data_IF_718207864433
#
_entry.id   IF_718207864433
#
_cell.length_a   1.000
_cell.length_b   1.000
_cell.length_c   1.000
_cell.angle_alpha   90.00
_cell.angle_beta   90.00
_cell.angle_gamma   90.00
#
_symmetry.space_group_name_H-M   'P 1'
#
loop_
_entity.id
_entity.type
_entity.pdbx_description
1 polymer ?
#
# COMPACT_ATOMS: atom_id res chain seq x y z
N UNK A 1 -60.23 20.51 -25.74
CA UNK A 1 -60.27 19.75 -24.73
C UNK A 1 -59.89 20.78 -23.29
N UNK A 2 -60.96 21.32 -22.69
CA UNK A 2 -60.88 22.18 -21.84
C UNK A 2 -60.39 21.57 -20.54
N UNK A 3 -59.37 21.62 -19.55
CA UNK A 3 -59.88 22.89 -18.55
C UNK A 3 -58.90 23.90 -17.63
N UNK A 4 -59.67 25.15 -17.61
CA UNK A 4 -59.66 25.69 -16.19
C UNK A 4 -59.96 25.31 -15.02
N UNK A 5 -59.07 26.06 -13.74
CA UNK A 5 -59.19 25.32 -12.86
C UNK A 5 -58.43 26.60 -11.46
N UNK A 6 -59.29 27.53 -11.15
CA UNK A 6 -58.84 28.57 -9.81
C UNK A 6 -59.20 27.71 -9.15
N UNK A 7 -57.61 27.14 -8.34
CA UNK A 7 -57.63 26.86 -6.62
C UNK A 7 -57.31 28.09 -5.68
N UNK A 8 -57.63 27.78 -4.64
CA UNK A 8 -57.16 28.73 -3.86
C UNK A 8 -55.80 28.80 -2.99
N UNK A 9 -55.60 29.84 -2.37
CA UNK A 9 -54.28 29.94 -0.98
C UNK A 9 -54.95 29.54 -0.02
N UNK A 10 -55.34 28.35 0.06
CA UNK A 10 -55.21 27.40 1.31
C UNK A 10 -54.58 26.52 2.13
N UNK A 11 -53.25 26.17 0.99
CA UNK A 11 -52.26 25.25 1.13
C UNK A 11 -51.12 25.79 2.39
N UNK A 12 -51.14 27.44 2.67
CA UNK A 12 -50.01 27.93 3.65
C UNK A 12 -50.87 28.19 4.80
N UNK A 13 -51.88 27.68 4.68
CA UNK A 13 -52.48 27.81 6.45
C UNK A 13 -52.30 26.58 7.32
N UNK A 14 -52.31 25.44 6.29
CA UNK A 14 -51.88 24.08 7.00
C UNK A 14 -50.68 23.72 7.56
N UNK A 15 -49.28 24.94 6.93
CA UNK A 15 -48.15 24.46 7.89
C UNK A 15 -47.77 24.92 9.11
N UNK A 16 -48.11 26.19 8.74
CA UNK A 16 -48.31 27.12 10.03
C UNK A 16 -48.00 26.83 11.36
N UNK A 17 -49.00 25.80 11.75
CA UNK A 17 -48.82 25.12 13.00
C UNK A 17 -47.62 24.23 13.21
N UNK A 18 -46.90 23.92 12.52
CA UNK A 18 -45.72 23.13 12.37
C UNK A 18 -44.37 23.63 12.66
N UNK A 19 -44.90 25.00 12.03
CA UNK A 19 -43.63 25.96 11.37
C UNK A 19 -43.55 26.34 12.87
N UNK A 20 -44.50 26.69 13.46
CA UNK A 20 -44.56 27.23 14.86
C UNK A 20 -44.21 25.95 15.87
N UNK A 21 -44.42 24.84 15.88
CA UNK A 21 -44.18 23.43 17.16
C UNK A 21 -42.59 23.78 16.97
N UNK A 22 -42.31 23.84 15.28
CA UNK A 22 -40.40 23.71 15.01
C UNK A 22 -39.80 24.63 15.98
N UNK A 23 -40.55 25.95 15.83
CA UNK A 23 -39.67 26.99 16.57
C UNK A 23 -39.52 26.81 18.23
N UNK A 24 -40.77 26.41 18.49
CA UNK A 24 -41.11 26.24 20.04
C UNK A 24 -39.86 25.34 20.51
N UNK A 25 -40.12 24.29 19.79
CA UNK A 25 -38.65 22.87 19.74
C UNK A 25 -37.26 23.21 19.90
N UNK A 26 -36.86 24.55 19.28
CA UNK A 26 -35.79 25.02 18.84
C UNK A 26 -35.24 25.62 19.91
N UNK A 27 -36.51 26.77 20.56
CA UNK A 27 -36.19 27.82 21.64
C UNK A 27 -36.07 26.91 22.36
N UNK A 28 -36.81 26.32 23.10
CA UNK A 28 -36.27 24.93 24.24
C UNK A 28 -35.40 24.43 24.17
N UNK A 29 -34.71 24.06 23.41
CA UNK A 29 -33.54 23.13 22.77
C UNK A 29 -32.17 24.52 23.28
N UNK A 30 -31.96 25.60 22.82
CA UNK A 30 -31.12 26.51 23.14
C UNK A 30 -31.30 27.12 24.27
N UNK A 31 -32.26 26.91 24.96
CA UNK A 31 -32.56 27.36 26.69
C UNK A 31 -32.25 26.47 27.29
N UNK A 32 -32.54 25.24 27.43
CA UNK A 32 -31.52 24.17 27.71
C UNK A 32 -30.04 24.19 27.74
N UNK A 33 -29.61 24.33 26.37
CA UNK A 33 -28.27 24.43 26.49
C UNK A 33 -27.53 26.28 27.17
N UNK A 34 -28.24 27.03 27.14
CA UNK A 34 -28.00 28.25 27.89
C UNK A 34 -28.11 27.85 29.14
N UNK A 35 -29.02 27.12 30.12
CA UNK A 35 -28.97 27.29 31.18
C UNK A 35 -28.34 25.77 31.68
N UNK A 36 -28.22 25.03 31.04
CA UNK A 36 -27.30 23.55 30.98
C UNK A 36 -25.40 23.83 31.18
N UNK A 37 -25.36 25.21 30.98
CA UNK A 37 -23.92 25.68 30.52
C UNK A 37 -22.99 25.78 32.15
N UNK A 38 -23.55 25.33 33.14
CA UNK A 38 -23.17 25.68 34.81
C UNK A 38 -23.18 24.06 34.88
N UNK A 39 -22.10 23.28 35.47
CA UNK A 39 -22.04 22.03 35.96
C UNK A 39 -21.64 20.88 34.72
N UNK A 40 -20.15 20.85 34.99
CA UNK A 40 -19.26 19.23 34.30
C UNK A 40 -20.15 18.33 35.09
N UNK A 41 -20.88 17.23 33.92
CA UNK A 41 -20.61 15.65 34.10
C UNK A 41 -20.27 14.83 32.95
N UNK A 42 -18.90 14.13 33.28
CA UNK A 42 -19.34 13.13 32.22
C UNK A 42 -19.94 12.09 31.69
N UNK A 43 -19.79 11.81 30.10
CA UNK A 43 -20.26 11.33 29.56
C UNK A 43 -19.51 10.15 28.84
N UNK A 44 -19.81 8.95 30.00
CA UNK A 44 -18.90 7.46 29.22
C UNK A 44 -19.42 7.06 27.90
N UNK A 45 -19.06 7.46 26.85
CA UNK A 45 -19.15 7.35 25.34
C UNK A 45 -18.32 5.88 25.45
N UNK A 46 -19.35 4.97 25.77
CA UNK A 46 -18.66 3.85 25.72
C UNK A 46 -18.43 3.32 23.65
N UNK A 47 -17.24 3.68 23.21
CA UNK A 47 -16.96 3.59 21.99
C UNK A 47 -17.04 1.93 22.19
N UNK A 48 -18.06 1.28 21.49
CA UNK A 48 -17.49 0.03 21.20
C UNK A 48 -16.48 -0.09 20.64
N UNK A 49 -15.20 -0.67 20.65
CA UNK A 49 -14.05 -1.09 20.48
C UNK A 49 -14.95 -2.32 19.84
N UNK A 50 -15.10 -2.45 18.30
CA UNK A 50 -14.51 -3.46 17.64
C UNK A 50 -13.10 -3.30 17.39
N UNK A 51 -12.28 -4.53 18.36
CA UNK A 51 -11.13 -5.40 18.17
C UNK A 51 -11.06 -5.57 16.63
N UNK A 52 -11.28 -4.85 15.62
CA UNK A 52 -11.22 -6.06 14.30
C UNK A 52 -9.20 -5.88 14.82
N UNK A 53 -9.14 -7.59 14.59
CA UNK A 53 -7.63 -7.91 14.62
C UNK A 53 -6.75 -7.18 13.90
N UNK A 54 -5.78 -6.34 13.85
CA UNK A 54 -5.00 -5.43 13.09
C UNK A 54 -4.59 -6.29 11.79
N UNK A 55 -5.12 -6.65 11.14
CA UNK A 55 -4.33 -7.33 10.16
C UNK A 55 -2.64 -7.21 9.83
N UNK A 56 -1.99 -8.53 9.56
CA UNK A 56 -0.41 -8.17 10.10
C UNK A 56 0.05 -6.88 9.64
N UNK A 57 0.53 -5.75 9.49
CA UNK A 57 1.06 -4.61 9.06
C UNK A 57 1.98 -4.92 7.98
N UNK A 58 2.19 -5.17 6.74
CA UNK A 58 3.14 -5.85 6.21
C UNK A 58 3.20 -4.76 5.23
N UNK A 59 4.63 -4.39 5.77
CA UNK A 59 5.38 -3.08 4.79
C UNK A 59 5.97 -4.11 3.00
N UNK A 60 5.98 -3.95 2.40
CA UNK A 60 6.52 -4.72 1.12
C UNK A 60 7.59 -3.48 0.53
N UNK A 61 8.61 -4.14 -0.27
CA UNK A 61 9.17 -3.45 -0.97
C UNK A 61 9.47 -3.58 -2.33
N UNK A 62 9.60 -2.94 -3.41
CA UNK A 62 9.59 -3.27 -4.77
C UNK A 62 10.77 -2.03 -5.11
N UNK A 63 12.31 -3.36 -5.39
CA UNK A 63 13.00 -2.78 -6.56
C UNK A 63 13.62 -2.72 -7.66
N UNK A 64 13.19 -1.88 -8.53
CA UNK A 64 12.71 -1.83 -9.90
C UNK A 64 11.53 -1.35 -10.00
N UNK A 65 10.48 -0.30 -9.71
CA UNK A 65 9.50 -0.13 -9.47
C UNK A 65 9.03 0.80 -10.70
N UNK A 66 10.06 1.90 -11.39
CA UNK A 66 10.29 2.21 -12.45
C UNK A 66 10.41 1.36 -13.66
N UNK A 67 10.25 0.34 -13.94
CA UNK A 67 10.65 -0.52 -14.46
C UNK A 67 9.17 -1.20 -15.42
N UNK A 68 9.61 -1.87 -16.61
CA UNK A 68 8.03 -1.94 -17.24
C UNK A 68 7.56 -3.18 -16.34
N UNK A 69 8.45 -4.21 -15.86
CA UNK A 69 7.79 -4.89 -15.01
C UNK A 69 7.30 -4.48 -12.99
N UNK A 70 7.74 -4.21 -12.32
CA UNK A 70 7.83 -3.45 -11.53
C UNK A 70 6.64 -1.84 -11.09
N UNK A 71 6.65 -1.61 -12.23
CA UNK A 71 5.19 -0.44 -12.04
C UNK A 71 3.96 -1.11 -11.95
N UNK A 72 2.91 -2.06 -12.88
CA UNK A 72 2.79 -2.83 -13.20
C UNK A 72 2.27 -3.64 -11.55
N UNK A 73 3.30 -4.40 -10.85
CA UNK A 73 3.68 -4.90 -10.20
C UNK A 73 3.33 -3.94 -8.65
N UNK A 74 3.68 -2.69 -8.79
CA UNK A 74 3.48 -2.10 -7.85
C UNK A 74 1.88 -1.73 -7.34
N UNK A 75 0.63 -1.56 -8.53
CA UNK A 75 -0.11 -1.47 -8.63
C UNK A 75 -1.14 -2.54 -8.25
N UNK A 76 -0.31 -3.95 -8.23
CA UNK A 76 -1.67 -5.03 -8.34
C UNK A 76 -0.75 -4.90 -6.74
N UNK A 77 0.46 -4.55 -5.88
CA UNK A 77 0.47 -4.78 -4.68
C UNK A 77 -0.04 -3.68 -3.40
N UNK A 78 -0.80 -3.09 -4.25
CA UNK A 78 -1.18 -1.43 -3.98
C UNK A 78 -3.17 -2.06 -3.52
N UNK A 79 -2.79 -2.67 -4.45
CA UNK A 79 -5.02 -3.38 -4.45
C UNK A 79 -5.15 -4.62 -3.54
N UNK A 80 -3.57 -4.95 -3.04
CA UNK A 80 -3.65 -5.94 -1.91
C UNK A 80 -3.63 -5.70 -1.09
N UNK A 81 -5.63 -6.28 -0.12
CA UNK A 81 -5.86 -5.85 1.03
C UNK A 81 -4.42 -6.68 2.59
N UNK A 82 -3.66 -7.17 2.14
CA UNK A 82 -2.81 -7.88 3.40
C UNK A 82 -1.39 -6.65 3.40
N UNK A 83 -1.16 -5.45 2.18
CA UNK A 83 -0.56 -4.98 2.31
C UNK A 83 -0.41 -3.59 3.09
N UNK A 84 -0.21 -2.67 4.20
CA UNK A 84 -0.56 -1.74 4.37
C UNK A 84 0.42 -0.74 4.22
N UNK A 85 1.97 -1.17 3.60
CA UNK A 85 3.25 0.12 3.45
C UNK A 85 3.24 -0.71 2.45
N UNK A 86 3.86 0.18 1.07
CA UNK A 86 4.32 -0.33 -0.07
C UNK A 86 5.53 1.00 -0.48
N UNK A 87 6.57 0.14 0.11
CA UNK A 87 7.83 1.10 -0.38
C UNK A 87 8.31 0.70 -2.36
N UNK A 88 8.39 1.98 -2.86
CA UNK A 88 8.64 1.48 -4.18
C UNK A 88 10.47 2.28 -4.13
N UNK A 89 11.05 1.32 -4.89
CA UNK A 89 12.40 1.99 -5.18
C UNK A 89 12.61 1.60 -6.95
N UNK A 90 14.14 2.68 -7.50
CA UNK A 90 14.18 2.54 -8.26
C UNK A 90 15.38 3.54 -8.31
N UNK A 91 16.13 3.61 -9.38
CA UNK A 91 17.25 4.43 -9.65
C UNK A 91 16.67 5.92 -10.54
N UNK A 92 15.51 5.76 -11.19
CA UNK A 92 14.95 6.75 -11.42
C UNK A 92 13.46 6.95 -11.74
N UNK A 93 13.32 7.88 -11.35
CA UNK A 93 11.14 8.28 -12.08
C UNK A 93 10.20 7.43 -10.93
N UNK A 94 10.77 6.81 -9.56
CA UNK A 94 9.70 6.86 -8.87
C UNK A 94 9.18 7.43 -8.03
N UNK A 95 9.39 8.92 -8.04
CA UNK A 95 8.17 9.44 -7.15
C UNK A 95 6.76 9.61 -8.04
N UNK A 96 7.14 9.50 -9.21
CA UNK A 96 5.91 10.05 -9.71
C UNK A 96 5.30 8.26 -9.87
N UNK A 97 5.79 7.53 -9.91
CA UNK A 97 4.91 6.08 -9.80
C UNK A 97 4.60 6.18 -8.71
N UNK A 98 5.17 6.86 -7.46
CA UNK A 98 4.77 6.44 -6.07
C UNK A 98 3.23 7.24 -6.40
N UNK A 99 3.07 8.48 -6.39
CA UNK A 99 2.20 9.51 -6.91
C UNK A 99 1.39 8.74 -7.29
N UNK A 100 1.31 8.13 -8.74
CA UNK A 100 0.45 7.47 -9.36
C UNK A 100 -0.44 6.08 -8.49
N UNK A 101 0.33 5.81 -7.59
CA UNK A 101 -0.17 4.46 -7.16
C UNK A 101 -1.19 4.82 -5.63
N UNK A 102 -0.52 6.15 -5.17
CA UNK A 102 -1.01 6.26 -4.12
C UNK A 102 -2.31 7.18 -4.55
N UNK A 103 -2.74 7.18 -5.32
CA UNK A 103 -4.26 7.67 -5.58
C UNK A 103 -5.20 7.22 -5.56
N UNK A 104 -4.59 5.45 -5.51
CA UNK A 104 -5.96 4.44 -5.58
C UNK A 104 -6.08 4.48 -3.99
N UNK A 105 -7.61 4.07 -3.75
CA UNK A 105 -8.53 4.51 -2.96
C UNK A 105 -8.13 3.25 -1.78
N UNK A 106 -7.20 2.79 -1.44
CA UNK A 106 -6.81 1.92 -0.83
C UNK A 106 -6.55 1.80 0.55
N UNK A 107 -6.04 0.89 1.60
CA UNK A 107 -5.66 1.07 2.54
C UNK A 107 -4.06 1.38 3.01
N UNK A 108 -3.49 0.66 1.57
CA UNK A 108 -1.72 1.02 1.99
C UNK A 108 -1.28 2.13 1.31
N UNK A 109 -0.63 2.60 2.34
CA UNK A 109 0.48 3.45 2.10
C UNK A 109 1.39 4.01 1.50
N UNK A 110 1.66 4.36 0.44
CA UNK A 110 2.65 4.35 -0.65
C UNK A 110 3.68 5.19 -0.91
N UNK A 111 5.36 4.95 -0.64
CA UNK A 111 6.50 5.78 -0.39
C UNK A 111 7.59 5.45 -1.90
N UNK A 112 7.57 6.38 -1.96
CA UNK A 112 8.32 6.23 -3.37
C UNK A 112 9.68 7.02 -3.25
N UNK A 113 11.36 6.36 -3.37
CA UNK A 113 12.25 6.17 -3.20
C UNK A 113 13.52 6.27 -4.58
N UNK A 114 14.28 7.36 -4.67
CA UNK A 114 14.89 7.54 -5.84
C UNK A 114 16.51 7.42 -5.04
N UNK A 115 17.53 6.59 -6.60
CA UNK A 115 18.53 6.34 -6.27
C UNK A 115 19.25 5.64 -5.27
N UNK A 116 20.20 5.26 -4.76
CA UNK A 116 21.19 4.01 -4.09
C UNK A 116 21.12 5.08 -2.78
N UNK A 117 20.88 6.06 -1.93
CA UNK A 117 21.23 6.73 -1.06
C UNK A 117 19.65 6.87 -0.39
N UNK A 118 18.78 6.47 -0.91
CA UNK A 118 17.59 6.21 -0.45
C UNK A 118 17.30 4.84 0.20
N UNK A 119 17.73 3.86 -0.46
CA UNK A 119 17.38 2.55 -0.71
C UNK A 119 17.28 1.77 0.80
N UNK A 120 18.31 2.39 2.02
CA UNK A 120 18.15 2.13 3.03
C UNK A 120 16.94 2.44 3.74
N UNK A 121 16.30 3.45 3.29
CA UNK A 121 14.70 3.96 3.77
C UNK A 121 13.62 3.26 3.55
N UNK A 122 13.98 2.97 1.79
CA UNK A 122 12.99 1.75 1.16
C UNK A 122 12.61 0.40 1.63
N UNK A 123 13.66 -0.21 2.41
CA UNK A 123 14.58 -1.54 2.65
C UNK A 123 13.91 -1.90 4.44
N UNK A 124 14.24 -0.41 5.09
CA UNK A 124 14.04 -0.82 6.72
C UNK A 124 12.98 -0.90 7.14
N UNK A 125 12.76 -1.96 7.90
CA UNK A 125 11.44 -2.37 8.38
C UNK A 125 10.31 -3.45 7.44
N UNK A 126 11.08 -3.84 6.13
CA UNK A 126 10.25 -4.64 5.24
C UNK A 126 10.03 -5.87 5.75
N UNK A 127 8.71 -6.49 5.53
CA UNK A 127 8.56 -7.61 5.92
C UNK A 127 8.79 -8.41 4.64
N UNK A 128 8.55 -7.85 2.97
CA UNK A 128 8.94 -8.65 2.03
C UNK A 128 9.39 -7.49 0.99
N UNK A 129 10.71 -8.53 0.11
CA UNK A 129 11.11 -7.43 -0.35
C UNK A 129 11.36 -8.23 -2.09
N UNK A 130 10.60 -7.43 -3.09
CA UNK A 130 10.38 -8.29 -4.44
C UNK A 130 11.75 -7.60 -5.02
N UNK A 131 12.19 -8.09 -6.22
CA UNK A 131 13.54 -7.89 -6.80
C UNK A 131 13.16 -7.40 -8.42
N UNK A 132 11.97 -6.58 -9.06
CA UNK A 132 11.93 -7.13 -10.55
C UNK A 132 13.31 -5.74 -11.54
N UNK A 133 13.80 -5.10 -10.39
CA UNK A 133 15.36 -4.93 -11.28
C UNK A 133 16.04 -5.79 -12.35
N UNK A 134 16.17 -5.34 -13.60
CA UNK A 134 16.68 -5.75 -14.49
C UNK A 134 16.87 -4.73 -15.52
N UNK A 135 17.98 -4.95 -16.72
CA UNK A 135 18.37 -4.15 -17.58
C UNK A 135 17.68 -5.20 -18.85
N UNK A 136 16.56 -4.95 -19.66
CA UNK A 136 16.12 -5.31 -20.87
C UNK A 136 17.40 -6.08 -21.48
N UNK A 137 16.93 -6.80 -22.39
CA UNK A 137 18.15 -7.36 -23.70
C UNK A 137 18.09 -5.85 -24.32
N UNK A 138 18.91 -5.80 -24.74
CA UNK A 138 19.43 -4.35 -26.12
C UNK A 138 19.52 -5.44 -27.09
N UNK A 139 19.36 -4.57 -28.09
CA UNK A 139 19.92 -5.13 -29.60
C UNK A 139 21.41 -5.12 -29.82
N UNK A 140 22.56 -6.33 -30.08
CA UNK A 140 24.23 -6.03 -29.83
C UNK A 140 24.55 -6.71 -28.71
N UNK A 141 23.45 -7.01 -27.67
CA UNK A 141 23.94 -7.17 -26.53
C UNK A 141 24.20 -8.92 -26.55
N UNK A 142 25.43 -9.76 -26.08
CA UNK A 142 24.94 -10.96 -26.15
C UNK A 142 24.74 -11.77 -24.54
N UNK A 143 24.24 -12.77 -24.50
CA UNK A 143 23.55 -13.23 -23.80
C UNK A 143 24.11 -13.34 -22.26
N UNK A 144 25.67 -13.41 -22.45
CA UNK A 144 26.36 -13.33 -21.45
C UNK A 144 26.66 -11.79 -20.80
N UNK A 145 26.49 -10.95 -21.18
CA UNK A 145 26.61 -10.05 -21.50
C UNK A 145 25.44 -9.08 -20.45
N UNK A 146 23.91 -9.64 -20.80
CA UNK A 146 22.89 -9.50 -19.91
C UNK A 146 22.83 -10.16 -18.63
N UNK A 147 23.57 -11.36 -18.61
CA UNK A 147 23.41 -12.34 -17.35
C UNK A 147 24.48 -11.40 -16.26
N UNK A 148 25.84 -10.96 -16.90
CA UNK A 148 26.48 -10.41 -15.84
C UNK A 148 26.33 -8.86 -15.55
N UNK A 149 25.13 -8.63 -16.24
CA UNK A 149 24.95 -6.82 -15.74
C UNK A 149 23.56 -7.21 -14.34
N UNK A 150 23.05 -7.92 -15.00
CA UNK A 150 21.54 -8.70 -14.21
C UNK A 150 22.27 -8.96 -12.90
N UNK A 151 23.27 -10.02 -13.08
CA UNK A 151 23.79 -10.63 -11.78
C UNK A 151 24.04 -9.42 -10.73
N UNK A 152 25.08 -8.45 -11.35
CA UNK A 152 25.31 -6.83 -10.48
C UNK A 152 24.57 -6.62 -9.52
N UNK A 153 23.56 -6.45 -10.44
CA UNK A 153 22.71 -5.59 -9.56
C UNK A 153 21.76 -6.44 -8.75
N UNK A 154 21.45 -7.46 -9.11
CA UNK A 154 21.00 -8.83 -8.14
C UNK A 154 22.05 -8.69 -6.69
N UNK A 155 23.21 -8.99 -7.14
CA UNK A 155 24.52 -8.50 -5.76
C UNK A 155 23.87 -7.63 -4.93
N UNK A 156 24.09 -6.44 -5.62
CA UNK A 156 24.49 -5.20 -5.15
C UNK A 156 22.93 -5.05 -4.27
N UNK A 157 21.65 -5.16 -5.02
CA UNK A 157 20.63 -5.17 -4.18
C UNK A 157 20.68 -5.98 -2.92
N UNK A 158 20.92 -7.11 -3.47
CA UNK A 158 20.91 -8.41 -2.14
C UNK A 158 21.78 -7.90 -0.88
N UNK A 159 23.09 -7.43 -1.00
CA UNK A 159 23.88 -6.86 -0.35
C UNK A 159 23.55 -5.54 0.37
N UNK A 160 22.71 -4.77 0.08
CA UNK A 160 21.65 -3.93 0.48
C UNK A 160 20.62 -4.56 1.55
N UNK A 161 19.76 -5.58 1.07
CA UNK A 161 18.69 -5.93 2.01
C UNK A 161 19.27 -7.08 3.27
N UNK A 162 20.67 -7.16 2.61
CA UNK A 162 21.26 -7.92 4.20
C UNK A 162 21.69 -7.11 5.09
N UNK A 163 22.22 -5.36 4.76
CA UNK A 163 22.74 -4.33 5.48
C UNK A 163 21.29 -3.78 6.27
N UNK A 164 20.12 -3.57 5.46
CA UNK A 164 18.75 -2.59 6.22
C UNK A 164 17.98 -3.40 6.62
N UNK A 165 18.19 -4.55 6.10
CA UNK A 165 16.71 -5.46 6.50
C UNK A 165 17.00 -6.60 6.59
N UNK A 166 17.55 -7.46 7.87
CA UNK A 166 18.10 -8.27 8.32
C UNK A 166 17.21 -9.41 8.63
N UNK A 167 15.94 -8.66 9.33
CA UNK A 167 14.85 -9.73 9.72
C UNK A 167 13.67 -9.17 8.59
N UNK A 168 13.15 -9.90 7.71
CA UNK A 168 12.39 -9.81 6.68
C UNK A 168 11.26 -10.63 7.69
N UNK A 169 10.68 -10.02 9.04
CA UNK A 169 9.69 -10.58 9.88
C UNK A 169 9.09 -11.82 9.73
N UNK A 170 9.62 -12.55 9.01
CA UNK A 170 9.80 -14.04 9.00
C UNK A 170 10.13 -15.06 10.27
N UNK A 171 10.52 -14.57 10.84
CA UNK A 171 11.03 -15.15 12.24
C UNK A 171 12.76 -16.42 12.26
N UNK A 172 12.94 -16.64 12.63
CA UNK A 172 13.54 -17.64 12.66
C UNK A 172 13.20 -19.40 12.11
N UNK A 173 13.95 -19.49 10.95
CA UNK A 173 13.90 -20.66 10.54
C UNK A 173 13.48 -21.97 10.82
N UNK A 174 12.99 -22.74 10.93
CA UNK A 174 12.65 -24.08 12.07
C UNK A 174 13.72 -25.19 11.27
N UNK A 175 14.01 -26.42 12.07
CA UNK A 175 14.64 -26.93 11.74
C UNK A 175 14.21 -27.81 9.93
N UNK A 176 12.84 -28.12 10.31
CA UNK A 176 12.54 -28.44 8.62
C UNK A 176 12.93 -27.06 7.58
N UNK A 177 12.59 -26.12 7.97
CA UNK A 177 13.10 -25.01 6.48
C UNK A 177 14.17 -24.88 6.78
N UNK A 178 15.07 -24.96 7.66
CA UNK A 178 16.50 -24.91 7.05
C UNK A 178 17.08 -26.67 6.38
N UNK A 179 16.55 -27.60 6.93
CA UNK A 179 16.99 -28.63 5.71
C UNK A 179 16.37 -28.47 4.30
N UNK A 180 15.07 -27.90 4.27
CA UNK A 180 14.95 -27.55 2.67
C UNK A 180 15.73 -26.37 2.05
N UNK A 181 16.19 -25.83 3.30
CA UNK A 181 16.90 -24.53 2.45
C UNK A 181 18.63 -25.24 2.08
N UNK A 182 19.03 -25.91 2.74
CA UNK A 182 20.16 -26.73 2.14
C UNK A 182 19.98 -27.30 0.94
N UNK A 183 18.96 -28.10 0.69
CA UNK A 183 18.40 -28.96 -0.27
C UNK A 183 18.44 -28.15 -1.98
N UNK A 184 17.78 -26.96 -1.32
CA UNK A 184 17.21 -25.67 -2.42
C UNK A 184 18.75 -25.33 -2.74
N UNK A 185 19.65 -24.94 -1.93
CA UNK A 185 20.80 -24.52 -2.13
C UNK A 185 21.45 -25.21 -3.53
N UNK A 186 21.68 -26.90 -2.99
CA UNK A 186 22.46 -28.00 -3.92
C UNK A 186 21.39 -27.70 -5.26
N UNK A 187 20.35 -27.70 -5.28
CA UNK A 187 19.75 -27.36 -6.85
C UNK A 187 19.64 -26.08 -6.92
N UNK A 188 19.56 -25.40 -6.70
CA UNK A 188 19.74 -23.87 -7.35
C UNK A 188 21.18 -23.68 -7.78
N UNK A 189 22.46 -23.89 -7.15
CA UNK A 189 23.83 -24.04 -7.76
C UNK A 189 23.61 -25.09 -9.18
N UNK A 190 23.07 -25.56 -8.93
CA UNK A 190 23.08 -27.54 -9.99
C UNK A 190 22.38 -26.21 -11.16
N UNK A 191 21.30 -25.10 -11.08
CA UNK A 191 20.52 -24.59 -12.05
C UNK A 191 21.25 -23.43 -12.90
N UNK A 192 21.97 -22.98 -11.81
CA UNK A 192 22.75 -21.98 -12.45
C UNK A 192 24.38 -22.42 -13.12
N UNK A 193 24.85 -23.79 -12.73
CA UNK A 193 25.73 -24.31 -13.49
C UNK A 193 25.34 -24.34 -14.86
N UNK A 194 23.83 -25.19 -15.15
CA UNK A 194 23.23 -25.41 -16.23
C UNK A 194 23.13 -24.13 -17.20
N UNK A 195 22.64 -23.08 -16.36
CA UNK A 195 22.20 -21.80 -16.83
C UNK A 195 23.92 -21.32 -17.58
N UNK A 196 24.80 -21.31 -16.86
CA UNK A 196 26.15 -20.88 -17.39
C UNK A 196 26.49 -21.65 -18.72
N UNK A 197 26.57 -23.24 -18.46
CA UNK A 197 26.69 -23.96 -19.64
C UNK A 197 25.93 -23.71 -20.94
N UNK A 198 24.64 -23.77 -21.07
CA UNK A 198 23.46 -22.93 -21.65
C UNK A 198 23.95 -21.91 -22.48
N UNK A 199 24.31 -20.96 -21.98
CA UNK A 199 24.40 -19.51 -22.24
C UNK A 199 26.36 -19.30 -23.00
N UNK A 200 26.88 -20.73 -22.32
CA UNK A 200 28.34 -20.75 -23.49
C UNK A 200 28.08 -21.39 -24.38
N UNK A 201 27.35 -22.32 -24.34
CA UNK A 201 26.85 -23.39 -25.74
C UNK A 201 26.26 -22.77 -26.54
N UNK A 202 25.74 -21.39 -26.22
CA UNK A 202 24.04 -20.75 -27.51
C UNK A 202 24.48 -19.16 -27.48
#
# INVERSE_FOLDING_TARGET
MCCDCECRPLGWLMGLPFAFLSLLVSLIGVAKWIVGRGGGASSHLSHRTFSVESSPERKVAILGAGGGIGHPLSLLMKLNPLVSSLSLCDIAGTPGVAADVSHINTRAQVAGFTGEEQLGKALEGSDVVIIPAGVPRKPGMTRDDLFNINAGIVKSLCAAIAKYCPNLGLGSLSDYENQGLESLKAELKSSIEKGIKFVQEN
#
